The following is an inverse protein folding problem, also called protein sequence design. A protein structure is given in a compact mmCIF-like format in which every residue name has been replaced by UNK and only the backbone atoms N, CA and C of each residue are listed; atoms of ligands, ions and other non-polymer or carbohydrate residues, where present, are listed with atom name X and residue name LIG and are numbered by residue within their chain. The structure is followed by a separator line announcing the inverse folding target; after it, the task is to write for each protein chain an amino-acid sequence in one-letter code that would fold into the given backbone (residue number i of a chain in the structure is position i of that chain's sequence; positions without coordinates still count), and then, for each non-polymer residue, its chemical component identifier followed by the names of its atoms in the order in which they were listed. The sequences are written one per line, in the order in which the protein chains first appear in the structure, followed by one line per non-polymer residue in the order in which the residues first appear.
data_IF_526683985890
#
_entry.id   IF_526683985890
#
_cell.length_a   1.000
_cell.length_b   1.000
_cell.length_c   1.000
_cell.angle_alpha   90.00
_cell.angle_beta   90.00
_cell.angle_gamma   90.00
#
_symmetry.space_group_name_H-M   'P 1'
#
loop_
_entity.id
_entity.type
_entity.pdbx_description
1 polymer ?
#
# COMPACT_ATOMS: atom_id res chain seq x y z
N UNK A 1 9.52 11.86 0.58
CA UNK A 1 8.59 11.51 1.42
C UNK A 1 8.85 10.39 2.09
N UNK A 2 9.45 9.14 1.54
CA UNK A 2 9.71 8.23 2.13
C UNK A 2 10.53 8.36 3.61
N UNK A 3 11.60 9.48 3.63
CA UNK A 3 12.50 9.69 4.58
C UNK A 3 11.36 10.64 5.70
N UNK A 4 10.67 11.49 5.49
CA UNK A 4 9.43 11.86 6.42
C UNK A 4 8.79 11.11 7.54
N UNK A 5 8.49 9.65 6.85
CA UNK A 5 8.21 8.51 7.91
C UNK A 5 9.04 7.47 8.42
N UNK A 6 9.89 8.02 8.02
CA UNK A 6 10.92 6.58 8.49
C UNK A 6 11.12 6.75 9.92
N UNK A 7 10.83 7.48 11.00
CA UNK A 7 10.73 7.52 12.41
C UNK A 7 8.92 6.77 12.80
N UNK A 8 8.09 7.16 12.15
CA UNK A 8 6.79 6.02 12.56
C UNK A 8 6.87 5.04 11.92
N UNK A 9 7.66 4.84 10.61
CA UNK A 9 7.96 2.89 10.23
C UNK A 9 8.91 2.25 11.30
N UNK A 10 9.77 2.65 11.50
CA UNK A 10 10.56 2.00 12.86
C UNK A 10 9.56 1.79 14.12
N UNK A 11 8.67 2.25 14.38
CA UNK A 11 8.19 1.38 15.21
C UNK A 11 7.31 0.58 15.15
N UNK A 12 7.71 -0.67 16.08
CA UNK A 12 7.23 -2.37 16.01
C UNK A 12 5.46 -2.20 15.76
N UNK A 13 4.87 -1.58 16.61
CA UNK A 13 3.55 -1.41 16.32
C UNK A 13 2.65 -0.72 14.88
N UNK A 14 3.45 0.00 14.23
CA UNK A 14 2.92 0.45 13.26
C UNK A 14 2.78 -0.21 11.87
N UNK A 15 2.26 -0.18 11.08
CA UNK A 15 2.12 -0.63 9.55
C UNK A 15 2.72 0.54 8.35
N UNK A 16 3.14 0.07 7.41
CA UNK A 16 3.15 0.71 6.45
C UNK A 16 3.16 -0.04 4.97
N UNK A 17 1.69 0.31 3.97
CA UNK A 17 1.90 -0.16 2.40
C UNK A 17 2.26 1.55 1.91
N UNK A 18 3.31 0.79 1.10
CA UNK A 18 3.06 2.26 0.28
C UNK A 18 3.77 2.24 -1.65
N UNK A 19 2.97 1.47 -2.23
CA UNK A 19 2.65 1.38 -3.62
C UNK A 19 3.45 2.70 -4.74
N UNK A 20 3.95 2.10 -5.72
CA UNK A 20 4.44 3.09 -6.44
C UNK A 20 3.11 3.16 -7.52
N UNK A 21 2.37 4.06 -7.14
CA UNK A 21 0.91 4.71 -7.42
C UNK A 21 0.37 5.95 -7.48
N UNK A 22 0.16 6.47 -8.82
CA UNK A 22 -0.80 8.18 -9.18
C UNK A 22 -2.34 7.47 -8.36
N UNK A 23 -2.66 7.46 -7.66
CA UNK A 23 -3.85 7.17 -6.94
C UNK A 23 -3.94 7.99 -5.52
N UNK A 24 -5.74 8.88 -5.09
CA UNK A 24 -5.87 9.35 -4.22
C UNK A 24 -6.69 8.05 -3.90
N UNK A 25 -7.27 8.34 -2.66
CA UNK A 25 -8.35 7.34 -1.76
C UNK A 25 -8.38 6.49 -1.93
N UNK A 26 -6.99 5.62 -1.94
CA UNK A 26 -7.03 3.81 -2.17
C UNK A 26 -8.06 2.86 -1.48
N UNK A 27 -8.26 3.77 -0.47
CA UNK A 27 -9.30 2.97 0.83
C UNK A 27 -10.64 2.91 0.77
N UNK A 28 -11.32 3.83 0.12
CA UNK A 28 -12.22 4.06 -0.15
C UNK A 28 -13.18 3.29 -1.53
N UNK A 29 -12.14 3.10 -2.62
CA UNK A 29 -12.79 2.30 -3.35
C UNK A 29 -12.07 1.11 -3.72
N UNK A 30 -12.98 -0.15 -3.71
CA UNK A 30 -13.11 -1.42 -3.94
C UNK A 30 -11.94 -1.93 -4.95
N UNK A 31 -11.81 -0.98 -5.87
CA UNK A 31 -10.80 -1.50 -7.11
C UNK A 31 -9.69 -1.36 -7.08
N UNK A 32 -9.51 -0.34 -6.00
CA UNK A 32 -8.02 -0.24 -5.30
C UNK A 32 -7.58 -0.88 -3.87
N UNK A 33 -8.75 -1.24 -3.05
CA UNK A 33 -9.08 -1.60 -1.81
C UNK A 33 -8.65 -3.87 -1.78
N UNK A 34 -9.64 -4.21 -2.38
CA UNK A 34 -10.08 -5.15 -2.12
C UNK A 34 -10.36 -6.03 -3.61
N UNK A 35 -10.90 -5.38 -4.73
CA UNK A 35 -10.71 -5.98 -5.75
C UNK A 35 -9.59 -7.46 -6.12
N UNK A 36 -10.05 -8.61 -7.17
CA UNK A 36 -9.04 -9.14 -7.14
C UNK A 36 -7.75 -8.85 -7.92
N UNK A 37 -8.00 -7.43 -8.89
CA UNK A 37 -6.90 -7.21 -9.50
C UNK A 37 -6.24 -5.78 -8.62
N UNK A 38 -6.22 -5.79 -7.52
CA UNK A 38 -6.48 -4.55 -6.51
C UNK A 38 -4.82 -4.48 -6.59
N UNK A 39 -4.21 -3.25 -6.67
CA UNK A 39 -2.98 -3.37 -6.32
C UNK A 39 -1.79 -3.91 -5.02
N UNK A 40 -0.71 -4.53 -5.80
CA UNK A 40 0.41 -5.14 -4.75
C UNK A 40 1.49 -4.43 -4.45
N UNK A 41 2.44 -5.23 -3.67
CA UNK A 41 3.29 -5.36 -3.60
C UNK A 41 3.81 -6.31 -3.32
N UNK A 42 4.71 -7.40 -3.43
CA UNK A 42 5.37 -8.70 -3.64
C UNK A 42 4.17 -9.58 -3.74
N UNK A 43 2.87 -9.73 -3.98
CA UNK A 43 1.68 -10.60 -4.56
C UNK A 43 0.94 -10.10 -3.24
N UNK A 44 0.74 -8.74 -2.10
CA UNK A 44 0.33 -8.77 -1.32
C UNK A 44 -0.54 -7.62 -1.65
N UNK A 45 -2.00 -7.62 -1.15
CA UNK A 45 -3.20 -6.72 -2.25
C UNK A 45 -2.99 -5.38 -0.51
N UNK A 46 -3.86 -4.46 -0.98
CA UNK A 46 -3.74 -3.41 0.00
C UNK A 46 -4.70 -3.58 1.50
N UNK A 47 -5.93 -3.89 1.20
CA UNK A 47 -6.79 -4.69 2.34
C UNK A 47 -6.08 -6.03 3.16
N UNK A 48 -5.33 -6.57 2.14
CA UNK A 48 -4.51 -8.23 3.30
C UNK A 48 -3.68 -7.30 4.09
N UNK A 49 -3.01 -6.35 3.79
CA UNK A 49 -1.90 -6.18 4.24
C UNK A 49 -2.42 -5.19 5.42
N UNK A 50 -3.57 -4.49 5.49
CA UNK A 50 -3.94 -3.38 6.53
C UNK A 50 -4.29 -4.29 7.64
N UNK A 51 -5.25 -5.68 6.96
CA UNK A 51 -5.67 -6.73 8.02
C UNK A 51 -4.86 -7.58 8.51
N UNK A 52 -3.89 -8.06 8.17
CA UNK A 52 -2.66 -8.68 8.80
C UNK A 52 -1.93 -8.07 9.56
N UNK A 53 -1.71 -6.74 9.54
CA UNK A 53 -1.18 -5.67 10.15
C UNK A 53 -2.44 -5.46 11.48
N UNK A 54 -3.30 -4.70 11.38
CA UNK A 54 -4.77 -4.67 12.28
C UNK A 54 -4.59 -5.56 13.49
N UNK A 55 -4.57 -7.16 12.82
CA UNK A 55 -4.85 -8.46 13.75
C UNK A 55 -3.52 -8.80 14.45
N UNK A 56 -2.34 -8.03 13.62
CA UNK A 56 -1.27 -8.66 14.72
C UNK A 56 -0.51 -9.75 14.33
N UNK A 57 -1.18 -10.60 12.78
CA UNK A 57 -1.05 -11.40 12.04
C UNK A 57 0.69 -11.01 11.41
N UNK A 58 0.90 -10.00 11.16
CA UNK A 58 2.29 -9.78 10.08
C UNK A 58 2.51 -8.53 10.76
N UNK A 59 3.54 -8.59 10.92
CA UNK A 59 4.31 -6.87 10.47
C UNK A 59 4.67 -6.31 8.47
N UNK A 60 3.62 -5.17 8.69
CA UNK A 60 3.87 -5.00 7.42
C UNK A 60 4.46 -3.60 7.13
N UNK A 61 5.73 -4.09 6.63
CA UNK A 61 6.62 -2.78 5.90
C UNK A 61 6.70 -2.67 4.28
N UNK A 62 5.56 -2.79 3.69
CA UNK A 62 5.85 -2.78 2.38
C UNK A 62 6.09 -1.45 1.83
N UNK A 63 7.23 -1.38 1.02
CA UNK A 63 7.33 -0.10 0.52
C UNK A 63 8.00 -0.42 -0.62
N UNK A 64 7.24 0.18 -1.88
CA UNK A 64 7.63 -0.40 -3.20
C UNK A 64 9.22 0.35 -3.81
N UNK A 65 9.07 0.33 -5.11
CA UNK A 65 10.15 1.22 -5.73
C UNK A 65 10.13 2.15 -6.12
N UNK A 66 10.71 3.59 -6.08
CA UNK A 66 10.18 4.68 -6.84
C UNK A 66 9.55 4.78 -7.79
N UNK A 67 8.54 5.81 -8.28
CA UNK A 67 7.75 5.33 -8.89
C UNK A 67 8.13 5.48 -10.72
N UNK A 68 7.56 5.40 -11.46
CA UNK A 68 6.63 4.59 -11.71
C UNK A 68 7.01 3.14 -12.03
N UNK A 69 6.55 2.20 -11.08
CA UNK A 69 7.22 0.89 -11.29
C UNK A 69 5.93 -0.03 -11.00
N UNK A 70 4.76 0.32 -10.61
CA UNK A 70 3.81 -0.90 -9.87
C UNK A 70 2.91 -0.88 -11.22
N UNK A 71 2.95 -2.47 -11.33
CA UNK A 71 2.60 -2.59 -12.56
C UNK A 71 0.82 -2.95 -12.68
N UNK A 72 0.41 -3.31 -11.46
CA UNK A 72 -0.67 -3.29 -10.72
C UNK A 72 -1.39 -2.32 -9.79
N UNK A 73 -1.27 -1.05 -10.38
CA UNK A 73 -1.83 -0.02 -9.94
C UNK A 73 -2.69 0.85 -10.80
N UNK A 74 -3.68 1.18 -9.82
CA UNK A 74 -4.70 1.38 -10.79
C UNK A 74 -4.92 3.10 -11.03
N UNK A 75 -4.10 3.60 -11.68
CA UNK A 75 -3.80 4.68 -12.03
C UNK A 75 -4.54 6.25 -11.96
N UNK A 76 -5.24 6.95 -11.34
CA UNK A 76 -5.98 7.75 -11.56
C UNK A 76 -5.94 9.02 -12.60
N UNK A 77 -6.34 9.07 -13.30
CA UNK A 77 -5.32 10.19 -14.46
C UNK A 77 -7.23 10.61 -14.93
N UNK A 78 -7.82 11.45 -14.13
CA UNK A 78 -8.57 12.11 -14.96
C UNK A 78 -8.58 12.89 -15.70
N UNK A 79 -9.38 13.10 -17.51
CA UNK A 79 -9.57 13.96 -18.18
C UNK A 79 -10.37 15.28 -17.96
#
# INVERSE_FOLDING_TARGET
MLNAIDQFSRKKKNGVFINSCFAHCQTERQDTWFADDSPLIKNRGVAKSVGDWYFDRVRVKAIDCPYPCDKTCHNLVFK
#
